data_IF_725993859026
#
_entry.id   IF_725993859026
#
_cell.length_a   1.000
_cell.length_b   1.000
_cell.length_c   1.000
_cell.angle_alpha   90.00
_cell.angle_beta   90.00
_cell.angle_gamma   90.00
#
_symmetry.space_group_name_H-M   'P 1'
#
loop_
_entity.id
_entity.type
_entity.pdbx_description
1 polymer ?
#
# COMPACT_ATOMS: atom_id res chain seq x y z
N UNK A 1 -15.64 -7.13 13.03
CA UNK A 1 -15.09 -6.97 11.93
C UNK A 1 -13.52 -6.32 12.13
N UNK A 2 -12.38 -7.00 11.55
CA UNK A 2 -11.48 -6.50 11.09
C UNK A 2 -11.53 -5.87 10.11
N UNK A 3 -10.44 -4.71 10.17
CA UNK A 3 -10.23 -3.62 9.09
C UNK A 3 -9.29 -3.60 8.60
N UNK A 4 -8.88 -3.51 6.97
CA UNK A 4 -7.72 -3.74 6.38
C UNK A 4 -7.25 -2.42 5.80
N UNK A 5 -5.82 -2.13 6.03
CA UNK A 5 -5.16 -1.42 5.31
C UNK A 5 -4.08 -1.66 4.57
N UNK A 6 -4.63 -1.31 3.28
CA UNK A 6 -3.78 -2.07 1.97
C UNK A 6 -2.29 -0.88 1.56
N UNK A 7 -1.28 -1.26 1.54
CA UNK A 7 -0.10 -0.93 1.81
C UNK A 7 -0.17 -0.25 0.39
N UNK A 8 1.15 0.91 0.19
CA UNK A 8 1.36 1.52 -1.19
C UNK A 8 1.94 0.74 -2.31
N UNK A 9 2.29 -0.32 -2.06
CA UNK A 9 2.48 -1.51 -2.94
C UNK A 9 1.67 -2.05 -3.39
N UNK A 10 0.90 -2.87 -2.81
CA UNK A 10 -0.19 -3.18 -2.94
C UNK A 10 -1.63 -2.76 -3.60
N UNK A 11 -1.46 -1.63 -3.42
CA UNK A 11 -2.31 -0.56 -4.07
C UNK A 11 -2.27 -0.64 -5.25
N UNK A 12 -0.77 0.07 -6.09
CA UNK A 12 0.25 -0.22 -7.24
C UNK A 12 0.12 -1.07 -8.16
N UNK A 13 -0.12 -2.34 -7.37
CA UNK A 13 -0.30 -3.73 -7.85
C UNK A 13 -1.67 -4.22 -8.41
N UNK A 14 -2.28 -3.69 -7.67
CA UNK A 14 -3.96 -3.43 -7.94
C UNK A 14 -4.31 -2.02 -9.30
N UNK A 15 -4.09 -1.51 -9.38
CA UNK A 15 -3.74 -0.75 -10.06
C UNK A 15 -2.97 -0.96 -10.89
N UNK A 16 -2.43 -1.71 -11.73
CA UNK A 16 -1.39 -2.07 -12.86
C UNK A 16 -2.29 -3.44 -13.55
N UNK A 17 -3.53 -3.82 -12.95
CA UNK A 17 -4.50 -5.02 -13.59
C UNK A 17 -4.01 -6.16 -13.78
N UNK A 18 -3.13 -6.25 -13.31
CA UNK A 18 -2.10 -7.54 -14.53
C UNK A 18 -2.48 -9.30 -13.68
N UNK A 19 -3.49 -9.33 -13.09
CA UNK A 19 -3.51 -10.64 -11.80
C UNK A 19 -2.28 -11.09 -11.01
N UNK A 20 -2.10 -9.60 -10.43
CA UNK A 20 -0.86 -10.16 -9.02
C UNK A 20 -1.89 -10.04 -8.00
N UNK A 21 -0.75 -10.32 -6.91
CA UNK A 21 -1.67 -11.05 -5.72
C UNK A 21 -2.17 -10.27 -5.05
N UNK A 22 -2.21 -9.13 -4.88
CA UNK A 22 -2.51 -7.99 -4.21
C UNK A 22 -4.34 -7.66 -5.04
N UNK A 23 -4.58 -8.02 -6.64
CA UNK A 23 -5.51 -8.18 -7.15
C UNK A 23 -6.29 -9.30 -6.45
N UNK A 24 -5.60 -10.12 -6.67
CA UNK A 24 -6.35 -11.28 -6.04
C UNK A 24 -6.98 -11.41 -5.05
N UNK A 25 -6.09 -10.86 -3.84
CA UNK A 25 -6.33 -10.56 -2.99
C UNK A 25 -7.75 -9.54 -2.51
N UNK A 26 -7.62 -8.60 -3.07
CA UNK A 26 -8.86 -8.19 -3.07
C UNK A 26 -9.94 -8.46 -3.84
N UNK A 27 -10.13 -9.21 -5.37
CA UNK A 27 -11.02 -10.38 -5.59
C UNK A 27 -11.80 -11.20 -4.55
N UNK A 28 -11.27 -11.67 -4.08
CA UNK A 28 -10.74 -12.82 -2.79
C UNK A 28 -11.89 -12.63 -1.76
N UNK A 29 -11.85 -10.86 -1.70
CA UNK A 29 -12.52 -10.24 -0.43
C UNK A 29 -13.58 -10.90 0.33
N UNK A 30 -14.65 -10.48 -0.82
CA UNK A 30 -15.99 -10.83 -0.57
C UNK A 30 -16.41 -12.33 -0.36
N UNK A 31 -15.19 -13.48 -0.78
CA UNK A 31 -15.47 -14.63 -0.76
C UNK A 31 -15.32 -14.83 1.37
N UNK A 32 -14.59 -14.08 1.73
CA UNK A 32 -14.25 -14.04 2.97
C UNK A 32 -14.63 -13.56 4.34
N UNK A 33 -15.83 -12.47 3.41
CA UNK A 33 -16.82 -11.68 4.66
C UNK A 33 -16.12 -10.13 4.66
N UNK A 34 -15.09 -9.89 4.07
CA UNK A 34 -14.64 -8.78 3.84
C UNK A 34 -15.45 -7.65 2.72
N UNK A 35 -15.99 -6.60 3.54
CA UNK A 35 -16.97 -5.49 2.33
C UNK A 35 -16.29 -4.52 1.85
N UNK A 36 -16.28 -3.74 1.16
CA UNK A 36 -15.21 -2.49 0.63
C UNK A 36 -15.53 -1.50 1.62
N UNK A 37 -16.12 -1.16 2.77
CA UNK A 37 -16.11 -0.64 3.73
C UNK A 37 -15.33 -0.60 4.80
N UNK A 38 -14.59 -2.30 4.89
CA UNK A 38 -13.82 -3.44 5.79
C UNK A 38 -11.92 -2.65 4.94
N UNK A 39 -12.02 -2.53 4.07
CA UNK A 39 -10.80 -2.01 3.32
C UNK A 39 -10.42 -0.59 3.05
N UNK A 40 -9.62 -0.06 3.55
CA UNK A 40 -9.10 1.31 3.21
C UNK A 40 -7.36 1.80 3.32
N UNK A 41 -7.44 2.49 2.60
CA UNK A 41 -6.01 3.25 2.43
C UNK A 41 -5.30 4.53 3.16
N UNK A 42 -4.16 4.70 3.55
CA UNK A 42 -3.42 6.04 3.98
C UNK A 42 -3.96 7.03 3.61
N UNK A 43 -3.59 8.23 3.41
CA UNK A 43 -3.74 9.68 3.09
C UNK A 43 -2.20 9.81 2.33
N UNK A 44 -1.44 9.05 2.84
CA UNK A 44 0.06 9.15 2.22
C UNK A 44 -0.22 8.40 0.92
N UNK A 45 -1.05 7.63 0.65
CA UNK A 45 -0.66 6.16 -0.48
C UNK A 45 -0.92 7.10 -1.70
N UNK A 46 -2.21 7.94 -2.05
CA UNK A 46 -1.98 8.61 -3.25
C UNK A 46 -1.42 9.06 -3.54
N UNK A 47 -0.64 9.90 -2.27
CA UNK A 47 0.52 11.15 -2.77
C UNK A 47 1.73 10.39 -3.13
N UNK A 48 1.96 9.19 -3.22
CA UNK A 48 3.26 8.21 -3.01
C UNK A 48 3.01 7.38 -4.01
N UNK A 49 1.67 7.28 -5.17
CA UNK A 49 1.38 6.43 -6.12
C UNK A 49 1.56 7.58 -7.28
N UNK A 50 1.11 8.22 -7.19
CA UNK A 50 0.77 9.56 -7.88
C UNK A 50 2.49 9.95 -8.52
N UNK A 51 3.27 10.01 -7.27
CA UNK A 51 4.32 10.88 -7.37
C UNK A 51 5.12 9.84 -8.01
N UNK A 52 5.28 8.68 -7.93
CA UNK A 52 6.02 7.47 -8.77
C UNK A 52 5.60 6.91 -9.71
N UNK A 53 4.46 7.46 -10.14
CA UNK A 53 4.08 7.15 -11.76
C UNK A 53 4.30 8.48 -12.67
N UNK A 54 4.30 9.93 -11.99
CA UNK A 54 4.81 11.20 -12.35
C UNK A 54 6.21 10.51 -12.73
N UNK A 55 6.85 9.96 -11.87
CA UNK A 55 8.35 9.96 -12.18
C UNK A 55 8.66 9.36 -12.99
N UNK A 56 8.11 7.69 -13.60
CA UNK A 56 7.93 6.94 -14.37
C UNK A 56 7.76 7.43 -15.73
N UNK A 57 6.45 8.03 -15.77
CA UNK A 57 6.18 9.22 -16.71
C UNK A 57 7.42 9.57 -17.73
N UNK A 58 8.08 10.76 -16.73
CA UNK A 58 8.96 11.75 -16.57
C UNK A 58 10.30 10.72 -17.02
N UNK A 59 10.83 9.45 -16.68
CA UNK A 59 11.66 8.90 -17.39
C UNK A 59 11.52 8.32 -18.65
N UNK A 60 10.38 7.40 -18.86
CA UNK A 60 9.78 7.34 -20.00
C UNK A 60 9.54 7.92 -21.41
N UNK A 61 9.58 9.02 -21.13
CA UNK A 61 9.72 9.99 -22.07
C UNK A 61 11.51 10.36 -22.74
N UNK A 62 11.94 10.56 -21.27
CA UNK A 62 13.33 10.43 -21.53
C UNK A 62 14.41 9.27 -21.99
N UNK A 63 14.16 8.30 -21.44
CA UNK A 63 14.78 7.25 -22.16
C UNK A 63 13.21 6.16 -22.57
N UNK A 64 13.00 6.46 -23.80
CA UNK A 64 12.07 5.67 -24.45
C UNK A 64 12.43 4.43 -24.95
N UNK A 65 13.50 3.69 -24.97
CA UNK A 65 14.06 1.99 -25.32
C UNK A 65 14.74 1.56 -24.21
N UNK A 66 14.60 2.08 -22.62
CA UNK A 66 15.10 1.31 -21.88
C UNK A 66 14.53 1.44 -20.74
N UNK A 67 12.81 1.83 -20.92
CA UNK A 67 11.72 2.06 -19.63
C UNK A 67 11.11 0.74 -19.86
N UNK A 68 10.85 0.10 -19.02
CA UNK A 68 9.96 -0.92 -18.65
C UNK A 68 8.85 -1.04 -18.89
N UNK A 69 8.09 0.44 -18.56
CA UNK A 69 6.65 0.82 -18.90
C UNK A 69 6.21 1.66 -20.26
N UNK A 70 6.08 1.30 -21.70
CA UNK A 70 6.10 2.79 -22.43
C UNK A 70 5.48 4.07 -22.43
N UNK A 71 5.57 4.67 -22.24
CA UNK A 71 4.36 5.83 -22.04
C UNK A 71 3.21 5.78 -21.62
N UNK A 72 2.42 4.90 -23.10
CA UNK A 72 1.15 4.94 -22.87
C UNK A 72 0.43 4.09 -21.81
N UNK A 73 1.38 3.06 -21.39
CA UNK A 73 0.94 2.11 -19.99
C UNK A 73 0.56 2.93 -19.12
N UNK A 74 2.05 3.64 -19.00
CA UNK A 74 2.25 4.42 -17.54
C UNK A 74 0.99 5.60 -17.56
N UNK A 75 0.75 6.08 -18.52
CA UNK A 75 -0.56 7.17 -18.50
C UNK A 75 -2.08 6.30 -18.32
N UNK A 76 -2.36 4.98 -18.54
CA UNK A 76 -3.18 3.92 -18.30
C UNK A 76 -3.32 3.82 -16.82
N UNK A 77 -1.98 3.71 -16.26
CA UNK A 77 -2.00 3.24 -14.49
C UNK A 77 -2.46 4.77 -13.56
N UNK A 78 -2.01 6.11 -14.71
CA UNK A 78 -2.38 7.07 -14.08
C UNK A 78 -3.93 7.39 -14.12
N UNK A 79 -4.45 6.59 -15.18
CA UNK A 79 -6.05 7.01 -15.30
C UNK A 79 -6.69 6.16 -14.37
N UNK A 80 -5.97 4.80 -14.02
CA UNK A 80 -6.24 3.51 -13.27
C UNK A 80 -6.35 3.62 -11.78
N UNK A 81 -5.19 4.58 -11.90
CA UNK A 81 -4.71 5.03 -10.16
C UNK A 81 -5.87 6.25 -9.48
N UNK A 82 -6.30 7.00 -10.50
CA UNK A 82 -7.16 8.29 -10.02
C UNK A 82 -8.52 7.86 -9.78
N UNK A 83 -9.14 6.73 -10.92
CA UNK A 83 -10.43 6.04 -10.39
C UNK A 83 -10.56 4.99 -9.01
N UNK A 84 -9.43 4.57 -8.93
CA UNK A 84 -9.37 4.00 -7.83
C UNK A 84 -9.65 4.91 -6.18
N UNK A 85 -8.62 5.80 -6.28
CA UNK A 85 -8.54 6.91 -5.39
C UNK A 85 -9.84 7.56 -5.41
N UNK A 86 -10.73 8.29 -6.27
CA UNK A 86 -11.46 8.98 -6.60
C UNK A 86 -13.10 7.72 -5.67
N UNK A 87 -12.53 6.96 -6.08
CA UNK A 87 -13.94 5.72 -5.30
C UNK A 87 -13.25 5.39 -4.42
N UNK A 88 -12.14 5.30 -3.11
CA UNK A 88 -11.90 5.39 -2.03
C UNK A 88 -12.15 6.56 -1.46
N UNK A 89 -12.14 7.52 -1.65
CA UNK A 89 -12.30 9.40 -1.53
C UNK A 89 -13.93 9.46 -1.49
N UNK A 90 -14.92 9.02 -2.21
CA UNK A 90 -16.08 8.98 -2.23
C UNK A 90 -16.83 8.19 -1.06
N UNK A 91 -16.18 7.23 -0.51
CA UNK A 91 -16.76 5.85 0.22
C UNK A 91 -16.29 6.52 1.74
N UNK A 92 -15.12 7.86 1.80
CA UNK A 92 -14.58 7.99 3.07
C UNK A 92 -13.75 6.54 4.12
N UNK A 93 -12.93 5.80 2.39
CA UNK A 93 -11.96 5.09 2.81
C UNK A 93 -10.36 4.96 2.86
N UNK A 94 -9.92 6.65 2.88
CA UNK A 94 -9.06 7.12 2.81
C UNK A 94 -8.54 7.84 4.58
N UNK A 95 -7.78 6.74 5.14
CA UNK A 95 -7.76 7.63 6.58
C UNK A 95 -6.67 8.86 6.28
N UNK A 96 -7.49 9.94 6.83
CA UNK A 96 -6.16 11.27 6.96
C UNK A 96 -5.48 11.09 7.86
N UNK A 97 -4.52 11.56 8.06
CA UNK A 97 -3.13 12.06 8.53
C UNK A 97 -3.19 12.98 9.72
N UNK A 98 -3.69 12.06 11.19
CA UNK A 98 -4.13 12.80 12.48
C UNK A 98 -3.37 13.08 13.18
N UNK A 99 -3.44 13.93 14.07
CA UNK A 99 -2.13 13.73 15.48
C UNK A 99 -1.63 12.97 16.04
N UNK A 100 -2.84 11.91 16.37
CA UNK A 100 -2.18 10.35 16.59
C UNK A 100 -1.24 9.38 15.23
N UNK A 101 -1.95 9.83 14.65
CA UNK A 101 -0.85 9.01 13.44
C UNK A 101 0.58 9.67 13.29
N UNK A 102 0.21 10.68 13.65
CA UNK A 102 1.63 11.65 13.12
C UNK A 102 2.86 11.19 14.08
N UNK A 103 2.04 11.21 15.59
CA UNK A 103 2.73 10.86 16.71
C UNK A 103 3.29 9.73 16.63
N UNK A 104 2.37 8.47 16.22
CA UNK A 104 2.96 7.25 15.95
C UNK A 104 3.83 6.91 14.86
N UNK A 105 3.82 7.98 13.81
CA UNK A 105 4.88 7.72 12.68
C UNK A 105 6.06 8.53 13.84
N UNK A 106 5.80 9.23 14.56
CA UNK A 106 7.14 9.90 14.92
C UNK A 106 8.06 8.74 15.32
N UNK A 107 7.47 7.91 16.38
CA UNK A 107 8.04 6.59 17.13
C UNK A 107 8.96 5.97 16.38
N UNK A 108 8.24 5.49 14.73
CA UNK A 108 8.67 4.95 14.29
C UNK A 108 9.95 5.15 13.47
N UNK A 109 9.77 6.38 12.98
CA UNK A 109 11.33 7.03 12.54
C UNK A 109 12.61 6.30 13.27
N UNK A 110 12.64 6.34 14.34
CA UNK A 110 14.02 6.11 14.63
C UNK A 110 14.25 4.50 14.82
N UNK A 111 12.90 3.50 15.00
CA UNK A 111 13.25 1.94 14.21
C UNK A 111 13.66 1.87 13.26
N UNK A 112 14.80 0.88 12.96
CA UNK A 112 15.25 0.61 11.78
C UNK A 112 14.73 -0.46 11.35
N UNK A 113 13.68 -0.44 10.61
CA UNK A 113 12.82 -1.53 10.27
C UNK A 113 13.48 -1.98 8.41
N UNK A 114 13.21 -2.97 8.27
CA UNK A 114 14.31 -3.76 7.14
C UNK A 114 13.60 -4.62 7.11
N UNK A 115 13.54 -5.27 5.33
CA UNK A 115 12.65 -5.86 4.62
C UNK A 115 13.90 -6.60 3.75
N UNK A 116 13.79 -7.99 3.46
CA UNK A 116 14.64 -7.99 2.36
C UNK A 116 14.09 -8.73 1.00
N UNK A 117 14.68 -8.14 -0.12
CA UNK A 117 14.27 -8.27 -0.97
C UNK A 117 14.56 -10.13 -2.12
N UNK A 118 14.34 -10.71 -2.87
CA UNK A 118 14.18 -11.94 -3.70
C UNK A 118 15.94 -12.69 -3.47
N UNK A 119 16.99 -11.28 -3.93
CA UNK A 119 18.05 -11.65 -3.34
C UNK A 119 18.86 -11.79 -2.27
N UNK A 120 17.77 -11.53 -1.09
CA UNK A 120 18.34 -11.78 0.77
C UNK A 120 18.95 -10.08 0.63
N UNK A 121 18.71 -9.02 -0.04
CA UNK A 121 19.51 -7.97 0.29
C UNK A 121 18.60 -7.22 1.53
N UNK A 122 19.01 -6.51 2.64
CA UNK A 122 18.24 -5.62 3.50
C UNK A 122 18.05 -4.02 3.21
N UNK A 123 16.59 -3.72 3.08
CA UNK A 123 16.48 -2.67 2.45
C UNK A 123 15.66 -1.84 3.70
N UNK A 124 15.80 -0.86 3.84
CA UNK A 124 15.13 -0.19 4.89
C UNK A 124 13.72 0.55 4.58
N UNK A 125 12.60 0.26 5.53
CA UNK A 125 11.21 0.54 4.84
C UNK A 125 11.56 2.19 4.96
N UNK A 126 10.85 2.60 3.29
CA UNK A 126 10.40 4.44 3.15
C UNK A 126 9.65 4.97 4.01
N UNK A 127 10.49 6.00 4.62
CA UNK A 127 9.42 6.92 5.64
C UNK A 127 7.78 6.98 5.62
N UNK A 128 7.80 6.75 4.42
CA UNK A 128 6.23 7.08 3.50
C UNK A 128 5.35 5.98 4.19
N UNK A 129 6.28 4.87 4.05
CA UNK A 129 5.36 3.24 4.61
C UNK A 129 5.48 3.19 5.92
N UNK A 130 6.25 3.92 6.75
CA UNK A 130 6.05 4.00 8.07
C UNK A 130 5.11 4.95 8.19
N UNK A 131 4.43 5.97 7.41
CA UNK A 131 3.32 6.35 7.51
C UNK A 131 1.86 5.33 7.57
N UNK A 132 1.86 4.59 6.33
CA UNK A 132 1.10 3.51 6.48
C UNK A 132 1.18 2.90 7.68
N UNK A 133 2.10 2.21 8.23
CA UNK A 133 2.29 1.31 9.31
C UNK A 133 1.45 2.02 10.54
N UNK A 134 2.25 3.61 10.73
CA UNK A 134 1.19 4.53 11.42
C UNK A 134 -0.10 4.39 11.93
N UNK A 135 -0.37 4.49 10.43
CA UNK A 135 -2.16 4.49 10.14
C UNK A 135 -2.56 3.33 10.64
N UNK A 136 -2.25 1.97 10.38
CA UNK A 136 -2.55 0.72 10.30
C UNK A 136 -2.50 0.36 12.22
N UNK A 137 -1.58 0.64 12.77
CA UNK A 137 -1.56 0.66 14.37
C UNK A 137 -2.54 1.24 15.31
N UNK A 138 -2.82 3.04 14.38
CA UNK A 138 -4.15 3.95 15.40
C UNK A 138 -5.54 3.65 14.84
N UNK A 139 -5.39 2.94 13.29
CA UNK A 139 -6.93 2.71 12.35
C UNK A 139 -7.52 4.07 13.13
N UNK A 140 -8.34 3.67 12.59
CA UNK A 140 -9.83 4.59 12.60
C UNK A 140 -10.81 4.39 14.08
N UNK A 141 -10.33 5.56 14.59
CA UNK A 141 -11.19 5.62 16.01
C UNK A 141 -10.49 4.86 17.17
N UNK A 142 -8.93 4.91 17.24
CA UNK A 142 -8.22 3.82 17.88
C UNK A 142 -8.96 2.12 17.88
N UNK A 143 -9.35 1.79 16.43
CA UNK A 143 -9.35 0.22 16.22
C UNK A 143 -8.47 0.11 15.00
N UNK A 144 -6.97 -0.69 15.54
CA UNK A 144 -6.43 -1.13 14.57
C UNK A 144 -6.50 -1.95 13.70
N UNK A 145 -5.80 -1.72 12.22
CA UNK A 145 -5.78 -2.15 10.96
C UNK A 145 -5.53 -3.56 10.95
N UNK A 146 -5.63 -4.49 10.09
CA UNK A 146 -4.87 -5.56 9.38
C UNK A 146 -4.11 -4.69 8.40
N UNK A 147 -2.52 -4.50 8.20
CA UNK A 147 -1.83 -4.27 7.60
C UNK A 147 -1.93 -5.12 6.20
N UNK A 148 -1.76 -4.63 5.00
CA UNK A 148 -1.63 -5.58 3.76
C UNK A 148 -0.31 -5.33 2.89
N UNK A 149 0.41 -6.62 3.43
CA UNK A 149 1.72 -6.17 2.77
C UNK A 149 2.78 -7.35 2.60
N UNK A 150 3.66 -7.11 1.17
CA UNK A 150 3.90 -8.60 1.08
C UNK A 150 5.20 -8.71 1.87
N UNK A 151 5.92 -7.74 2.62
CA UNK A 151 7.16 -7.71 3.67
C UNK A 151 6.45 -8.52 4.94
N UNK A 152 5.78 -8.74 5.26
CA UNK A 152 5.25 -9.67 6.51
C UNK A 152 6.63 -9.74 7.76
N UNK A 153 7.97 -10.21 6.96
CA UNK A 153 8.87 -10.62 8.21
C UNK A 153 9.68 -9.42 8.54
N UNK A 154 9.78 -8.35 7.62
CA UNK A 154 10.23 -7.15 7.71
C UNK A 154 9.34 -6.03 9.17
N UNK A 155 8.49 -6.68 9.16
CA UNK A 155 7.09 -6.10 9.82
C UNK A 155 7.21 -6.82 11.53
N UNK A 156 7.99 -7.64 11.20
CA UNK A 156 7.33 -8.43 12.86
C UNK A 156 8.56 -7.99 13.89
N UNK A 157 9.07 -6.93 14.16
CA UNK A 157 9.77 -6.43 15.18
C UNK A 157 8.76 -5.12 15.80
N UNK A 158 8.19 -4.57 14.47
CA UNK A 158 6.77 -3.70 15.43
C UNK A 158 5.37 -4.12 16.30
N UNK A 159 5.68 -3.88 17.37
CA UNK A 159 5.12 -4.61 18.67
C UNK A 159 3.29 -3.98 17.80
N UNK A 160 2.32 -5.06 17.76
CA UNK A 160 0.88 -4.92 17.77
C UNK A 160 0.37 -4.55 16.44
N UNK A 161 1.61 -4.87 15.56
CA UNK A 161 1.50 -4.79 14.17
C UNK A 161 0.80 -6.12 13.73
N UNK A 162 -0.37 -6.23 13.10
CA UNK A 162 -1.00 -7.46 12.85
C UNK A 162 -0.96 -7.21 10.82
N UNK A 163 0.17 -8.18 10.24
CA UNK A 163 -0.17 -7.94 8.58
C UNK A 163 -0.36 -9.53 8.16
N UNK A 164 -1.02 -9.03 6.76
CA UNK A 164 -1.26 -10.04 6.30
C UNK A 164 -0.78 -9.62 4.85
N UNK A 165 0.11 -10.87 4.44
CA UNK A 165 0.82 -10.97 3.14
C UNK A 165 -0.44 -11.31 2.04
N UNK A 166 -0.42 -10.68 1.29
CA UNK A 166 -1.43 -10.79 0.02
C UNK A 166 -1.36 -12.29 -0.63
N UNK A 167 0.32 -12.88 -0.91
CA UNK A 167 0.68 -13.90 -1.67
C UNK A 167 0.26 -15.28 -0.67
N UNK A 168 -0.22 -15.35 0.67
CA UNK A 168 -0.43 -16.39 1.40
C UNK A 168 -2.06 -16.88 1.58
N UNK A 169 -2.99 -16.07 0.50
CA UNK A 169 -4.23 -16.27 0.32
C UNK A 169 -4.27 -16.73 -1.24
N UNK A 170 -3.52 -15.91 -1.76
CA UNK A 170 -3.32 -16.64 -3.44
C UNK A 170 -3.03 -18.53 -3.58
N UNK A 171 -1.89 -18.59 -2.30
CA UNK A 171 -1.43 -19.58 -2.88
C UNK A 171 -2.20 -20.99 -2.11
N UNK A 172 -3.21 -20.72 -1.49
CA UNK A 172 -4.40 -22.20 -0.82
C UNK A 172 -5.51 -22.23 -1.92
#
# INVERSE_FOLDING_TARGET
MSRYLLSSQCVFDIIKRRNLDAELWLEAADARGLYADDICISAVTPMTIQWQLEQALAYARAHPETTEYPVPVIKEFIDQANRFFEEFARHDRIIPMDHKIASKWGDLLDMKITFQDQDGRDYDVPSATKVEIATALIGRGDFPLVYVDYHQDGHASIPNLAVENPEDIVTK
#
